data_IF_677394441718
#
_entry.id   IF_677394441718
#
_cell.length_a   1.000
_cell.length_b   1.000
_cell.length_c   1.000
_cell.angle_alpha   90.00
_cell.angle_beta   90.00
_cell.angle_gamma   90.00
#
_symmetry.space_group_name_H-M   'P 1'
#
loop_
_entity.id
_entity.type
_entity.pdbx_description
1 polymer ?
#
# COMPACT_ATOMS: atom_id res chain seq x y z
N UNK A 1 -11.92 -9.73 13.90
CA UNK A 1 -10.84 -9.36 14.26
C UNK A 1 -9.89 -10.82 13.93
N UNK A 2 -9.09 -10.98 13.22
CA UNK A 2 -8.84 -11.92 12.25
C UNK A 2 -7.16 -12.08 12.41
N UNK A 3 -6.79 -12.51 13.54
CA UNK A 3 -5.74 -12.84 13.85
C UNK A 3 -5.34 -13.62 12.49
N UNK A 4 -4.20 -13.47 11.76
CA UNK A 4 -3.45 -14.12 10.50
C UNK A 4 -2.07 -14.63 11.15
N UNK A 5 -2.05 -15.91 11.16
CA UNK A 5 -0.49 -16.81 11.76
C UNK A 5 0.19 -16.84 10.51
N UNK A 6 1.57 -16.06 11.12
CA UNK A 6 2.61 -16.06 9.71
C UNK A 6 3.17 -17.48 8.92
N UNK A 7 2.63 -18.56 9.29
CA UNK A 7 2.75 -19.78 8.47
C UNK A 7 2.07 -20.16 7.61
N UNK A 8 0.51 -20.06 7.23
CA UNK A 8 -0.46 -20.43 6.80
C UNK A 8 -0.85 -19.89 5.24
N UNK A 9 -0.30 -19.51 4.82
CA UNK A 9 -0.33 -18.99 3.40
C UNK A 9 -0.37 -19.92 2.14
N UNK A 10 -0.68 -20.96 2.44
CA UNK A 10 -0.18 -22.32 1.71
C UNK A 10 -1.33 -22.94 1.71
N UNK A 11 -2.66 -22.73 2.18
CA UNK A 11 -3.83 -23.22 1.94
C UNK A 11 -4.16 -22.64 0.39
N UNK A 12 -4.73 -23.88 -0.07
CA UNK A 12 -5.61 -23.59 -1.80
C UNK A 12 -6.66 -22.92 -1.62
N UNK A 13 -6.76 -21.57 -1.76
CA UNK A 13 -7.50 -20.41 -1.45
C UNK A 13 -7.58 -19.24 -2.52
N UNK A 14 -8.68 -18.97 -3.38
CA UNK A 14 -9.21 -17.41 -4.10
C UNK A 14 -8.65 -16.84 -2.97
N UNK A 15 -7.41 -15.85 -3.90
CA UNK A 15 -7.33 -14.60 -3.01
C UNK A 15 -8.36 -13.74 -2.19
N UNK A 16 -8.45 -13.87 -0.51
CA UNK A 16 -9.58 -13.42 0.29
C UNK A 16 -10.14 -12.63 -0.19
N UNK A 17 -9.39 -11.52 -0.93
CA UNK A 17 -9.51 -10.40 -1.15
C UNK A 17 -9.47 -9.26 -2.18
N UNK A 18 -9.99 -9.91 -3.14
CA UNK A 18 -10.12 -8.88 -4.59
C UNK A 18 -10.71 -7.53 -4.61
N UNK A 19 -10.05 -6.48 -4.78
CA UNK A 19 -10.73 -5.04 -4.90
C UNK A 19 -11.05 -4.47 -3.40
N UNK A 20 -10.20 -4.84 -2.79
CA UNK A 20 -10.01 -4.36 -1.05
C UNK A 20 -9.23 -3.39 -0.77
N UNK A 21 -9.44 -2.27 -0.67
CA UNK A 21 -9.06 -0.85 -0.14
C UNK A 21 -8.67 -1.41 1.59
N UNK A 22 -7.18 -1.52 1.96
CA UNK A 22 -6.63 -1.89 3.03
C UNK A 22 -6.18 -0.78 3.82
N UNK A 23 -5.99 -0.09 5.18
CA UNK A 23 -5.29 0.26 5.76
C UNK A 23 -4.69 -0.33 6.78
N UNK A 24 -2.99 -0.48 6.80
CA UNK A 24 -2.76 -1.14 7.57
C UNK A 24 -1.75 -0.97 8.44
N UNK A 25 -2.01 -1.26 9.61
CA UNK A 25 -1.88 -0.20 10.44
C UNK A 25 -0.39 -1.30 11.36
N UNK A 26 0.71 -0.89 11.23
CA UNK A 26 2.04 -1.31 11.35
C UNK A 26 3.41 -0.53 11.36
N UNK A 27 3.84 -0.72 12.70
CA UNK A 27 5.58 -0.80 12.58
C UNK A 27 5.96 -1.40 12.29
N UNK A 28 6.24 -2.86 12.21
CA UNK A 28 6.52 -3.75 11.45
C UNK A 28 6.39 -4.21 10.32
N UNK A 29 7.56 -3.45 9.27
CA UNK A 29 7.22 -4.22 7.59
C UNK A 29 7.12 -5.73 7.10
N UNK A 30 7.50 -6.36 7.96
CA UNK A 30 7.20 -8.01 7.85
C UNK A 30 5.67 -8.38 7.92
N UNK A 31 5.27 -8.17 8.94
CA UNK A 31 4.31 -8.40 9.23
C UNK A 31 2.89 -7.94 8.02
N UNK A 32 3.26 -6.60 8.22
CA UNK A 32 2.32 -5.68 7.23
C UNK A 32 2.31 -6.29 5.77
N UNK A 33 3.76 -6.46 5.52
CA UNK A 33 4.29 -7.61 3.88
C UNK A 33 3.78 -9.04 3.92
N UNK A 34 3.64 -9.39 5.16
CA UNK A 34 3.21 -10.94 4.66
C UNK A 34 1.46 -10.70 4.88
N UNK A 35 0.63 -9.82 5.67
CA UNK A 35 -0.69 -9.65 5.17
C UNK A 35 -1.16 -9.09 3.62
N UNK A 36 0.20 -8.36 2.70
CA UNK A 36 0.03 -8.22 1.32
C UNK A 36 0.52 -9.20 0.69
N UNK A 37 0.96 -9.89 0.78
CA UNK A 37 1.35 -11.28 -0.12
C UNK A 37 0.36 -12.06 0.02
N UNK A 38 -0.81 -12.63 0.56
CA UNK A 38 -1.39 -12.87 1.18
C UNK A 38 -2.33 -12.72 0.82
N UNK A 39 -3.06 -11.30 0.31
CA UNK A 39 -4.42 -10.74 -0.31
C UNK A 39 -4.10 -10.50 -1.33
N UNK A 40 -2.96 -10.76 -2.27
CA UNK A 40 -2.88 -10.81 -3.73
C UNK A 40 -3.04 -11.87 -4.27
N UNK A 41 -3.63 -12.04 -5.46
CA UNK A 41 -3.80 -12.70 -6.29
C UNK A 41 -2.47 -13.24 -7.15
N UNK A 42 -2.21 -14.38 -7.47
CA UNK A 42 -0.66 -14.93 -8.16
C UNK A 42 -0.88 -14.24 -9.26
N UNK A 43 -2.37 -13.77 -10.10
CA UNK A 43 -2.20 -12.93 -11.60
C UNK A 43 -1.72 -11.59 -12.01
N UNK A 44 -1.96 -10.81 -10.41
CA UNK A 44 -2.57 -9.46 -10.59
C UNK A 44 -1.08 -9.30 -10.44
N UNK A 45 -1.04 -8.46 -11.58
CA UNK A 45 0.47 -7.11 -11.75
C UNK A 45 0.48 -5.74 -10.29
N UNK A 46 1.63 -6.14 -9.57
CA UNK A 46 1.91 -5.90 -8.44
C UNK A 46 2.67 -4.61 -8.69
N UNK A 47 2.24 -3.03 -7.80
CA UNK A 47 2.92 -2.50 -7.72
C UNK A 47 3.05 -1.48 -6.41
N UNK A 48 3.98 -1.35 -5.98
CA UNK A 48 5.21 -0.80 -4.39
C UNK A 48 5.22 0.09 -4.83
N UNK A 49 5.07 1.27 -3.86
CA UNK A 49 5.60 2.93 -3.88
C UNK A 49 5.84 2.77 -2.22
N UNK A 50 7.43 2.72 -2.31
CA UNK A 50 7.80 2.52 -0.77
C UNK A 50 8.76 3.64 -0.40
N UNK A 51 9.27 3.72 0.52
CA UNK A 51 10.54 3.96 1.12
C UNK A 51 11.61 3.29 1.47
N UNK A 52 11.44 1.74 1.46
CA UNK A 52 12.03 0.49 1.49
C UNK A 52 12.83 0.48 0.16
N UNK A 53 14.18 0.41 -0.19
CA UNK A 53 15.04 0.36 -1.24
C UNK A 53 14.62 -0.83 -1.67
N UNK A 54 14.05 -1.04 -3.65
CA UNK A 54 13.57 -1.89 -4.17
C UNK A 54 13.74 -3.56 -4.33
N UNK A 55 15.49 -3.29 -4.14
CA UNK A 55 15.81 -4.94 -4.08
C UNK A 55 15.27 -5.61 -2.41
N UNK A 56 15.23 -4.87 -1.17
CA UNK A 56 15.24 -5.56 0.00
C UNK A 56 13.17 -5.67 -0.18
N UNK A 57 12.31 -5.14 -0.88
CA UNK A 57 10.80 -5.57 -0.91
C UNK A 57 10.93 -6.43 -2.04
N UNK A 58 11.69 -6.72 -3.15
CA UNK A 58 11.85 -7.78 -3.78
C UNK A 58 11.93 -8.97 -3.10
N UNK A 59 13.16 -8.64 -2.34
CA UNK A 59 13.07 -10.40 -1.57
C UNK A 59 12.24 -10.67 -0.25
N UNK A 60 11.30 -9.56 -0.33
CA UNK A 60 9.87 -9.84 0.97
C UNK A 60 9.23 -10.65 0.14
N UNK A 61 8.69 -9.67 -1.18
CA UNK A 61 7.21 -9.49 -1.72
C UNK A 61 7.69 -9.49 -3.59
N UNK A 62 8.59 -10.90 -4.13
CA UNK A 62 7.87 -10.78 -5.52
C UNK A 62 6.84 -11.69 -6.22
N UNK A 63 6.79 -10.87 -6.94
CA UNK A 63 5.24 -11.56 -7.86
C UNK A 63 5.97 -11.43 -9.34
N UNK A 64 5.43 -12.31 -9.87
CA UNK A 64 5.97 -12.22 -11.07
C UNK A 64 5.77 -10.99 -12.18
N UNK A 65 4.55 -9.98 -12.13
CA UNK A 65 4.71 -9.13 -13.15
C UNK A 65 4.37 -7.87 -11.91
N UNK A 66 5.93 -6.98 -11.06
CA UNK A 66 5.50 -6.74 -10.67
C UNK A 66 6.66 -5.34 -10.93
N UNK A 67 6.06 -3.70 -10.18
CA UNK A 67 6.87 -2.35 -10.28
C UNK A 67 7.41 -2.17 -9.24
N UNK A 68 8.60 -1.96 -8.60
CA UNK A 68 9.12 -1.36 -7.83
C UNK A 68 9.43 0.05 -7.93
N UNK A 69 8.31 0.98 -6.92
CA UNK A 69 8.86 2.43 -7.07
C UNK A 69 10.12 2.45 -5.76
N UNK A 70 10.88 3.04 -5.44
CA UNK A 70 11.32 3.23 -4.49
C UNK A 70 10.99 5.37 -4.27
N UNK A 71 10.57 5.74 -3.13
CA UNK A 71 10.15 7.31 -3.00
C UNK A 71 11.12 7.78 -2.41
N UNK A 72 11.54 9.17 -3.22
CA UNK A 72 13.06 9.03 -2.62
C UNK A 72 13.37 10.86 -3.66
N UNK A 73 13.94 11.55 -3.47
CA UNK A 73 14.53 13.17 -3.59
C UNK A 73 15.50 12.70 -4.83
N UNK A 74 16.02 11.34 -4.47
CA UNK A 74 17.03 11.09 -5.64
C UNK A 74 16.28 11.17 -7.12
N UNK A 75 17.44 11.15 -7.76
CA UNK A 75 16.74 10.98 -9.54
C UNK A 75 17.40 10.06 -9.95
N UNK A 76 16.64 9.34 -10.65
CA UNK A 76 16.35 8.70 -11.73
C UNK A 76 15.40 6.98 -11.57
N UNK A 77 15.63 6.03 -12.53
CA UNK A 77 14.61 5.36 -13.04
C UNK A 77 13.85 4.62 -11.92
N UNK A 78 12.87 3.92 -11.99
CA UNK A 78 11.90 3.59 -10.78
C UNK A 78 11.61 4.62 -9.27
N UNK A 79 12.55 5.80 -9.42
CA UNK A 79 12.38 7.04 -8.39
C UNK A 79 10.99 7.76 -8.55
N UNK A 80 10.68 8.05 -7.59
CA UNK A 80 9.10 9.00 -7.44
C UNK A 80 9.84 9.95 -6.20
N UNK A 81 9.93 11.09 -6.09
CA UNK A 81 9.71 12.42 -5.31
C UNK A 81 8.55 12.33 -4.56
N UNK A 82 8.93 12.84 -3.35
CA UNK A 82 7.67 12.74 -2.32
C UNK A 82 6.56 13.63 -2.49
N UNK A 83 7.24 14.94 -3.33
CA UNK A 83 6.40 16.09 -3.30
C UNK A 83 5.46 15.54 -4.28
N UNK A 84 5.80 15.08 -5.14
CA UNK A 84 5.00 14.20 -6.71
C UNK A 84 4.07 13.63 -6.54
N UNK A 85 3.17 14.19 -5.80
CA UNK A 85 1.42 13.36 -5.37
C UNK A 85 1.26 13.17 -6.25
N UNK A 86 0.51 14.03 -7.64
CA UNK A 86 -0.14 14.15 -8.77
C UNK A 86 0.67 13.27 -9.81
N UNK A 87 2.27 12.62 -9.79
CA UNK A 87 2.50 12.40 -10.80
C UNK A 87 2.49 10.61 -10.31
N UNK A 88 1.85 10.33 -8.93
CA UNK A 88 1.60 8.28 -8.05
C UNK A 88 0.47 8.51 -8.96
N UNK A 89 -0.34 9.20 -8.85
CA UNK A 89 -2.08 9.34 -9.05
C UNK A 89 -2.29 9.04 -10.45
N UNK A 90 -1.62 9.84 -11.24
CA UNK A 90 -1.35 9.73 -13.26
C UNK A 90 -1.02 8.54 -13.19
N UNK A 91 0.23 8.01 -12.64
CA UNK A 91 0.80 6.54 -12.84
C UNK A 91 -0.30 5.48 -12.73
N UNK A 92 -0.68 5.65 -11.36
CA UNK A 92 -1.95 4.52 -11.02
C UNK A 92 -3.01 4.68 -11.98
N UNK A 93 -3.29 5.22 -12.14
CA UNK A 93 -5.08 5.55 -13.13
C UNK A 93 -4.92 4.87 -14.30
N UNK A 94 -3.28 5.01 -14.92
CA UNK A 94 -2.56 4.58 -16.13
C UNK A 94 -2.08 2.93 -16.13
N UNK A 95 -2.10 2.76 -14.97
CA UNK A 95 -1.96 1.41 -14.67
C UNK A 95 -3.42 0.63 -14.43
N UNK A 96 -4.41 1.07 -13.55
CA UNK A 96 -5.77 0.89 -13.41
C UNK A 96 -6.24 0.71 -14.86
N UNK A 97 -6.02 1.26 -15.97
CA UNK A 97 -7.04 1.47 -17.24
C UNK A 97 -6.69 0.31 -17.86
N UNK A 98 -4.76 0.25 -17.78
CA UNK A 98 -4.14 -0.82 -18.70
C UNK A 98 -4.22 -2.12 -18.24
N UNK A 99 -4.31 -3.10 -16.76
CA UNK A 99 -4.05 -3.98 -16.00
C UNK A 99 -5.37 -4.70 -15.63
N UNK A 100 -5.61 -6.20 -15.94
CA UNK A 100 -6.78 -6.14 -15.96
C UNK A 100 -7.35 -6.39 -14.23
N UNK A 101 -6.41 -6.68 -13.40
CA UNK A 101 -5.82 -6.63 -11.76
C UNK A 101 -4.53 -6.31 -10.93
N UNK A 102 -4.71 -4.96 -10.69
CA UNK A 102 -3.72 -4.21 -10.01
C UNK A 102 -4.07 -4.08 -8.82
N UNK A 103 -2.79 -4.70 -8.16
CA UNK A 103 -2.59 -4.14 -6.50
C UNK A 103 -1.33 -3.57 -6.65
N UNK A 104 -1.82 -2.37 -5.69
CA UNK A 104 -1.15 -1.20 -5.06
C UNK A 104 -0.49 -0.98 -4.08
N UNK A 105 0.91 -1.26 -3.07
CA UNK A 105 0.64 -1.40 -2.29
C UNK A 105 1.68 0.33 -1.86
N UNK A 106 0.55 0.97 -1.19
CA UNK A 106 1.93 2.44 -0.92
C UNK A 106 2.55 2.23 1.01
N UNK A 107 3.68 2.63 1.29
CA UNK A 107 4.37 2.74 2.39
C UNK A 107 5.45 3.73 2.36
N UNK A 108 5.56 4.31 3.39
CA UNK A 108 6.03 5.69 4.02
C UNK A 108 5.09 6.82 3.71
N UNK A 109 3.85 6.76 4.05
CA UNK A 109 2.75 8.31 4.18
C UNK A 109 3.23 8.84 5.41
N UNK A 110 3.86 8.66 6.26
CA UNK A 110 4.54 9.57 7.37
C UNK A 110 5.25 10.48 6.51
N UNK A 111 6.16 9.73 5.48
CA UNK A 111 7.47 10.72 5.07
C UNK A 111 6.07 11.53 3.46
N UNK A 112 5.23 10.58 3.17
CA UNK A 112 4.93 11.74 2.69
C UNK A 112 4.15 13.29 3.43
N UNK A 113 3.70 12.71 3.87
CA UNK A 113 2.89 14.03 5.04
C UNK A 113 4.41 15.10 5.87
N UNK A 114 5.65 14.45 5.82
CA UNK A 114 6.69 15.23 6.09
C UNK A 114 6.85 15.84 4.92
N UNK A 115 7.32 15.72 3.80
CA UNK A 115 7.61 16.32 2.64
C UNK A 115 6.59 17.51 2.75
N UNK A 116 4.97 17.01 2.30
CA UNK A 116 4.23 17.72 1.88
C UNK A 116 3.35 18.97 3.46
N UNK A 117 2.17 18.41 3.87
CA UNK A 117 1.27 18.81 5.01
C UNK A 117 0.31 17.50 4.75
N UNK A 118 -0.23 16.90 5.89
CA UNK A 118 -1.40 16.34 5.88
C UNK A 118 -2.66 16.34 5.62
N UNK A 119 -2.99 17.64 5.07
CA UNK A 119 -4.27 17.81 4.28
C UNK A 119 -4.32 17.45 2.90
N UNK A 120 -2.47 17.55 2.25
CA UNK A 120 -2.58 17.34 0.52
C UNK A 120 -2.15 16.17 0.65
N UNK A 121 -1.67 15.07 1.58
CA UNK A 121 -1.44 13.50 1.71
C UNK A 121 -3.20 13.35 2.04
N UNK A 122 -3.85 13.38 2.85
CA UNK A 122 -5.80 12.48 2.68
C UNK A 122 -5.98 13.10 2.00
N UNK A 123 -6.00 13.89 0.74
CA UNK A 123 -6.65 14.13 -0.43
C UNK A 123 -6.14 13.43 -1.37
N UNK A 124 -4.62 12.88 -1.64
CA UNK A 124 -3.97 12.10 -2.30
C UNK A 124 -4.36 10.68 -2.15
N UNK A 125 -4.65 10.23 -1.04
CA UNK A 125 -4.98 8.95 -0.31
C UNK A 125 -5.76 8.75 -0.92
N UNK A 126 -7.30 9.91 -0.74
CA UNK A 126 -8.48 9.38 -1.14
C UNK A 126 -8.69 9.58 -2.64
N UNK A 127 -8.29 10.76 -3.24
CA UNK A 127 -7.88 10.21 -4.72
C UNK A 127 -7.22 8.78 -5.33
N UNK A 128 -6.44 8.28 -4.45
CA UNK A 128 -6.33 6.82 -4.92
C UNK A 128 -6.98 5.50 -4.65
N UNK A 129 -7.46 6.00 -3.45
CA UNK A 129 -8.61 4.88 -3.34
C UNK A 129 -10.06 5.46 -4.23
N UNK A 130 -10.34 6.00 -4.69
CA UNK A 130 -10.98 7.03 -5.75
C UNK A 130 -10.53 5.61 -6.79
N UNK A 131 -9.49 6.12 -7.56
CA UNK A 131 -8.81 4.90 -8.28
C UNK A 131 -8.63 3.62 -8.71
N UNK A 132 -8.96 3.29 -7.30
CA UNK A 132 -8.81 1.89 -6.97
C UNK A 132 -10.41 1.47 -6.76
N UNK A 133 -10.86 1.44 -6.27
CA UNK A 133 -12.63 1.36 -6.57
C UNK A 133 -12.94 1.59 -8.12
N UNK A 134 -12.85 2.56 -8.51
CA UNK A 134 -13.20 2.93 -9.70
C UNK A 134 -12.74 1.77 -11.32
N UNK A 135 -11.45 1.06 -10.86
CA UNK A 135 -11.23 -0.04 -11.26
C UNK A 135 -11.14 -1.25 -11.08
N UNK A 136 -11.37 -1.93 -9.51
CA UNK A 136 -11.87 -3.05 -9.14
C UNK A 136 -10.18 -3.29 -8.75
N UNK A 137 -9.27 -2.34 -8.37
CA UNK A 137 -7.80 -2.39 -8.18
C UNK A 137 -7.72 -2.48 -6.60
N UNK A 138 -7.03 -3.33 -6.01
CA UNK A 138 -6.75 -3.33 -4.56
C UNK A 138 -5.42 -2.55 -4.21
N UNK A 139 -6.04 -1.89 -2.96
CA UNK A 139 -5.38 -0.84 -2.60
C UNK A 139 -4.89 -1.11 -0.90
N UNK A 140 -3.50 -1.21 -0.75
CA UNK A 140 -2.82 -1.30 0.64
C UNK A 140 -1.98 0.01 0.78
N UNK A 141 -2.43 0.37 2.01
CA UNK A 141 -2.08 1.46 2.59
C UNK A 141 -1.16 0.95 3.78
N UNK A 142 -0.25 1.09 3.91
CA UNK A 142 0.53 1.22 5.17
C UNK A 142 0.67 2.38 5.76
N UNK A 143 0.54 2.35 7.58
CA UNK A 143 0.86 3.67 8.54
C UNK A 143 1.38 3.03 9.66
N UNK A 144 2.03 3.59 10.08
CA UNK A 144 2.98 3.56 11.43
C UNK A 144 1.95 4.45 12.50
N UNK A 145 1.41 3.70 13.30
CA UNK A 145 0.42 4.52 14.24
C UNK A 145 1.29 5.11 15.32
N UNK A 146 2.48 4.80 15.56
CA UNK A 146 3.43 5.84 16.31
C UNK A 146 4.48 7.09 15.51
N UNK A 147 3.75 7.54 14.40
CA UNK A 147 4.46 8.47 13.30
C UNK A 147 3.17 9.43 13.55
N UNK A 148 1.61 9.17 13.76
CA UNK A 148 0.97 9.84 13.54
C UNK A 148 0.20 10.32 14.90
N UNK A 149 -0.42 11.07 14.63
CA UNK A 149 -1.52 11.67 15.68
C UNK A 149 -2.65 11.19 15.22
N UNK A 150 -3.70 10.53 16.51
CA UNK A 150 -5.03 9.91 16.83
C UNK A 150 -6.13 10.49 15.60
N UNK A 151 -6.03 12.01 15.12
CA UNK A 151 -7.17 12.41 14.44
C UNK A 151 -6.25 12.28 12.86
N UNK A 152 -5.61 12.29 12.44
CA UNK A 152 -4.97 11.97 11.38
C UNK A 152 -4.87 10.58 11.27
N UNK A 153 -4.70 9.72 11.87
CA UNK A 153 -5.19 7.99 11.36
C UNK A 153 -6.92 7.93 11.52
N UNK A 154 -7.14 8.73 12.15
CA UNK A 154 -8.80 8.37 12.41
C UNK A 154 -9.55 9.00 11.01
N UNK A 155 -8.51 9.79 10.07
CA UNK A 155 -9.19 10.54 9.39
C UNK A 155 -8.61 9.56 8.17
N UNK A 156 -7.52 9.15 8.11
CA UNK A 156 -7.35 8.38 6.83
C UNK A 156 -8.00 7.00 6.95
N UNK A 157 -8.49 6.46 7.92
CA UNK A 157 -8.92 5.06 8.05
C UNK A 157 -10.29 5.19 7.83
N UNK A 158 -11.32 6.23 8.17
CA UNK A 158 -12.59 6.76 7.98
C UNK A 158 -12.91 7.20 6.16
N UNK A 159 -12.25 7.81 5.71
CA UNK A 159 -12.30 8.52 4.52
C UNK A 159 -11.89 7.47 3.48
N UNK A 160 -10.70 7.20 3.73
CA UNK A 160 -9.81 6.49 2.42
C UNK A 160 -10.09 4.34 2.31
N UNK A 161 -10.23 3.95 3.10
CA UNK A 161 -10.50 2.92 3.65
C UNK A 161 -11.84 2.18 3.89
N UNK A 162 -11.86 0.58 3.26
CA UNK A 162 -13.17 0.30 3.26
C UNK A 162 -13.04 -0.89 4.57
N UNK A 163 -11.55 -0.87 5.05
CA UNK A 163 -11.05 -2.36 6.16
C UNK A 163 -9.78 -1.71 7.01
N UNK A 164 -9.53 -1.49 8.29
CA UNK A 164 -8.36 -0.99 9.29
C UNK A 164 -7.97 -2.93 9.57
N UNK A 165 -6.69 -2.82 9.26
CA UNK A 165 -5.81 -4.44 9.59
C UNK A 165 -4.97 -3.92 10.84
N UNK A 166 -4.93 -4.53 11.52
CA UNK A 166 -4.02 -4.36 12.50
C UNK A 166 -3.50 -5.56 13.76
N UNK A 167 -2.09 -6.17 13.46
CA UNK A 167 -1.75 -6.39 14.02
C UNK A 167 -1.04 -6.58 15.49
N UNK A 168 -1.44 -7.45 16.60
CA UNK A 168 -1.16 -7.52 18.11
C UNK A 168 0.16 -7.81 18.54
N UNK A 169 1.40 -7.12 18.48
CA UNK A 169 2.53 -7.63 19.14
C UNK A 169 2.12 -8.59 20.08
N UNK A 170 2.12 -9.80 20.42
CA UNK A 170 2.58 -10.50 21.90
C UNK A 170 4.09 -10.50 22.01
N UNK A 171 3.53 -10.06 23.82
CA UNK A 171 4.67 -9.37 24.51
C UNK A 171 5.49 -10.97 24.70
#
# INVERSE_FOLDING_TARGET
MDSVSSNDCYAEGEPQHSGDICVIRSGNTEEAFNYVRCSIPSDATFVSISRIFPERIMDMLSFPNSRYYWLTNMVGEFRIAPASLGKIVSMLRFLSETEKRLAILLDGVEYLIAENDFNAVHRFLNQLSDVAISSGSSLFIIVDPAAMNARELALIERTTCARSVSFQSEI
#
